data_IF_883205634787
#
_entry.id   IF_883205634787
#
_cell.length_a   1.000
_cell.length_b   1.000
_cell.length_c   1.000
_cell.angle_alpha   90.00
_cell.angle_beta   90.00
_cell.angle_gamma   90.00
#
_symmetry.space_group_name_H-M   'P 1'
#
loop_
_entity.id
_entity.type
_entity.pdbx_description
1 polymer ?
#
# COMPACT_ATOMS: atom_id res chain seq x y z
N UNK A 1 -2.42 -1.87 -21.42
CA UNK A 1 -1.73 -2.58 -19.96
C UNK A 1 -1.40 -3.98 -20.02
N UNK A 2 -0.19 -5.15 -20.02
CA UNK A 2 0.20 -6.56 -19.84
C UNK A 2 -0.12 -6.94 -18.21
N UNK A 3 -0.94 -7.80 -17.35
CA UNK A 3 -0.65 -8.03 -16.69
C UNK A 3 0.31 -8.97 -15.93
N UNK A 4 1.08 -8.13 -14.89
CA UNK A 4 2.34 -9.43 -13.92
C UNK A 4 1.47 -9.68 -12.67
N UNK A 5 2.18 -11.41 -12.99
CA UNK A 5 1.43 -11.71 -11.70
C UNK A 5 2.82 -11.01 -10.74
N UNK A 6 2.83 -10.56 -9.22
CA UNK A 6 3.47 -10.09 -8.76
C UNK A 6 4.91 -11.52 -8.28
N UNK A 7 5.99 -11.02 -8.66
CA UNK A 7 6.83 -12.27 -8.11
C UNK A 7 7.10 -12.37 -6.75
N UNK A 8 7.10 -13.44 -5.91
CA UNK A 8 6.97 -14.30 -5.07
C UNK A 8 8.39 -13.97 -4.08
N UNK A 9 8.53 -13.31 -3.70
CA UNK A 9 9.93 -12.98 -2.22
C UNK A 9 9.73 -13.15 -1.07
N UNK A 10 10.71 -14.13 -0.27
CA UNK A 10 10.66 -14.38 0.75
C UNK A 10 10.51 -12.73 2.04
N UNK A 11 10.30 -12.63 2.99
CA UNK A 11 10.03 -11.54 3.93
C UNK A 11 11.65 -11.07 3.83
N UNK A 12 12.66 -12.08 4.10
CA UNK A 12 14.12 -11.46 4.23
C UNK A 12 14.21 -10.54 3.02
N UNK A 13 14.21 -11.05 1.75
CA UNK A 13 14.69 -10.35 0.34
C UNK A 13 13.43 -8.98 0.03
N UNK A 14 12.34 -8.87 1.01
CA UNK A 14 11.49 -7.95 1.04
C UNK A 14 12.04 -6.49 1.30
N UNK A 15 12.53 -7.43 2.85
CA UNK A 15 13.18 -6.41 3.70
C UNK A 15 14.10 -6.04 3.48
N UNK A 16 15.36 -6.48 2.84
CA UNK A 16 16.44 -6.10 2.22
C UNK A 16 16.42 -5.19 0.90
N UNK A 17 15.61 -5.63 0.23
CA UNK A 17 14.90 -4.55 -1.15
C UNK A 17 14.49 -3.09 -0.63
N UNK A 18 13.72 -3.35 0.25
CA UNK A 18 13.02 -2.11 1.12
C UNK A 18 13.91 -1.40 1.51
N UNK A 19 14.93 -1.79 2.23
CA UNK A 19 16.59 -1.15 2.90
C UNK A 19 17.26 -0.43 2.34
N UNK A 20 17.53 -0.61 1.27
CA UNK A 20 17.96 -0.22 -0.18
C UNK A 20 17.92 0.99 -0.65
N UNK A 21 18.43 1.78 -0.95
CA UNK A 21 18.51 3.47 -1.03
C UNK A 21 18.82 3.56 -2.65
N UNK A 22 19.41 2.70 -3.36
CA UNK A 22 19.90 2.55 -4.84
C UNK A 22 18.73 1.70 -5.89
N UNK A 23 17.71 1.19 -5.21
CA UNK A 23 16.55 0.44 -5.90
C UNK A 23 15.98 1.68 -6.66
N UNK A 24 14.96 0.86 -7.80
CA UNK A 24 14.41 1.51 -8.85
C UNK A 24 13.24 1.81 -8.34
N UNK A 25 12.15 2.47 -8.39
CA UNK A 25 10.50 2.91 -7.70
C UNK A 25 10.04 1.44 -8.20
N UNK A 26 10.27 0.62 -9.33
CA UNK A 26 9.47 -0.72 -10.23
C UNK A 26 9.83 -1.76 -8.70
N UNK A 27 11.20 -1.95 -8.54
CA UNK A 27 11.68 -3.16 -7.73
C UNK A 27 10.90 -2.80 -6.60
N UNK A 28 10.91 -1.34 -5.87
CA UNK A 28 10.28 -1.11 -4.14
C UNK A 28 8.76 -1.57 -4.46
N UNK A 29 7.99 -1.45 -5.42
CA UNK A 29 6.80 -1.40 -5.69
C UNK A 29 6.61 -2.94 -6.08
N UNK A 30 7.34 -3.74 -6.76
CA UNK A 30 7.58 -4.79 -6.43
C UNK A 30 7.59 -5.93 -5.17
N UNK A 31 8.21 -5.29 -4.28
CA UNK A 31 8.75 -5.92 -3.04
C UNK A 31 7.17 -5.71 -2.25
N UNK A 32 6.67 -4.42 -2.28
CA UNK A 32 5.33 -4.08 -1.40
C UNK A 32 4.47 -4.87 -2.16
N UNK A 33 4.61 -4.77 -3.29
CA UNK A 33 3.33 -6.13 -4.14
C UNK A 33 3.47 -7.61 -3.13
N UNK A 34 4.74 -8.03 -3.27
CA UNK A 34 5.48 -9.32 -2.85
C UNK A 34 4.79 -9.76 -1.47
N UNK A 35 4.62 -8.37 -0.59
CA UNK A 35 4.30 -8.28 1.14
C UNK A 35 3.13 -8.70 0.97
N UNK A 36 2.32 -8.18 0.10
CA UNK A 36 0.62 -7.85 -0.40
C UNK A 36 0.18 -9.37 0.04
N UNK A 37 0.71 -10.47 -1.31
CA UNK A 37 0.02 -11.47 -1.82
C UNK A 37 1.26 -12.87 -1.50
N UNK A 38 2.14 -12.95 -0.46
CA UNK A 38 3.19 -13.94 -0.06
C UNK A 38 3.79 -13.27 1.67
N UNK A 39 3.15 -12.34 1.84
CA UNK A 39 3.44 -11.77 3.56
C UNK A 39 2.80 -13.14 4.36
N UNK A 40 3.80 -13.67 5.27
CA UNK A 40 3.25 -14.83 6.04
C UNK A 40 2.21 -13.92 7.37
N UNK A 41 2.00 -12.86 7.29
CA UNK A 41 0.83 -11.87 8.66
C UNK A 41 0.04 -11.05 7.77
N UNK A 42 -0.71 -10.76 8.84
CA UNK A 42 -1.10 -9.39 7.89
C UNK A 42 -0.45 -8.21 8.41
N UNK A 43 0.10 -8.15 9.62
CA UNK A 43 1.39 -7.35 10.12
C UNK A 43 2.28 -6.78 9.30
N UNK A 44 2.56 -7.57 9.04
CA UNK A 44 4.11 -8.06 7.98
C UNK A 44 3.57 -6.70 6.27
N UNK A 45 2.54 -7.29 5.76
CA UNK A 45 1.76 -6.93 5.02
C UNK A 45 1.71 -5.17 5.09
N UNK A 46 0.84 -5.24 5.48
CA UNK A 46 0.31 -3.76 6.15
C UNK A 46 1.48 -2.64 6.49
N UNK A 47 2.06 -3.25 7.60
CA UNK A 47 3.07 -2.46 8.34
C UNK A 47 4.54 -2.32 6.90
N UNK A 48 4.72 -3.18 5.96
CA UNK A 48 5.11 -2.42 4.44
C UNK A 48 4.44 -1.85 4.15
N UNK A 49 3.71 -1.90 3.36
CA UNK A 49 2.83 -0.91 3.09
C UNK A 49 2.56 0.46 3.07
N UNK A 50 2.47 0.69 4.31
CA UNK A 50 2.55 1.63 5.16
C UNK A 50 4.05 2.78 5.24
N UNK A 51 5.04 1.67 5.63
CA UNK A 51 6.17 1.86 5.83
C UNK A 51 6.98 2.49 4.31
N UNK A 52 6.73 1.83 3.42
CA UNK A 52 7.02 2.33 2.01
C UNK A 52 6.52 3.60 1.11
N UNK A 53 4.91 3.64 1.61
CA UNK A 53 4.43 4.81 1.27
C UNK A 53 4.66 6.54 1.69
N UNK A 54 5.09 5.99 3.04
CA UNK A 54 5.44 7.14 4.00
C UNK A 54 6.72 7.60 3.31
N UNK A 55 7.95 6.62 3.08
CA UNK A 55 9.29 7.07 2.74
C UNK A 55 9.40 7.66 1.63
N UNK A 56 8.44 6.79 0.09
CA UNK A 56 7.95 6.81 -0.73
C UNK A 56 8.04 8.77 -1.65
N UNK A 57 8.91 8.95 -3.00
CA UNK A 57 8.81 10.14 -3.68
C UNK A 57 7.10 10.35 -3.59
N UNK A 58 6.83 11.04 -4.88
CA UNK A 58 5.31 11.75 -5.05
C UNK A 58 4.99 10.97 -5.98
N UNK A 59 5.86 10.62 -7.26
CA UNK A 59 5.88 9.25 -8.23
C UNK A 59 5.35 8.20 -7.62
N UNK A 60 6.05 7.40 -7.01
CA UNK A 60 6.08 6.04 -6.11
C UNK A 60 4.66 6.25 -5.52
N UNK A 61 4.52 7.30 -4.60
CA UNK A 61 3.08 7.33 -3.66
C UNK A 61 1.97 7.01 -4.48
N UNK A 62 1.79 7.28 -5.61
CA UNK A 62 1.08 7.08 -6.69
C UNK A 62 0.54 5.69 -6.77
N UNK A 63 1.46 5.23 -7.26
CA UNK A 63 1.58 3.59 -7.89
C UNK A 63 1.24 2.66 -6.37
N UNK A 64 1.91 3.06 -4.78
CA UNK A 64 1.66 2.72 -4.20
C UNK A 64 0.33 2.93 -3.62
N UNK A 65 -0.45 4.17 -3.60
CA UNK A 65 -1.48 4.31 -3.25
C UNK A 65 -2.86 2.92 -3.42
N UNK A 66 -2.54 2.81 -4.70
CA UNK A 66 -3.40 1.64 -5.44
C UNK A 66 -3.44 0.24 -4.35
N UNK A 67 -2.67 0.03 -3.74
CA UNK A 67 -1.90 -0.81 -3.45
C UNK A 67 -2.56 -1.12 -1.67
N UNK A 68 -2.73 0.09 -1.29
CA UNK A 68 -4.02 -0.06 -0.07
C UNK A 68 -5.64 -1.01 -0.39
N UNK A 69 -5.93 -0.32 -1.53
CA UNK A 69 -7.61 -1.01 -2.14
C UNK A 69 -7.18 -2.57 -1.84
N UNK A 70 -5.97 -2.78 -2.57
CA UNK A 70 -5.83 -4.85 -2.58
C UNK A 70 -5.69 -4.80 -1.58
N UNK A 71 -4.46 -4.52 -0.18
CA UNK A 71 -4.64 -4.78 0.88
C UNK A 71 -5.81 -4.79 1.54
N UNK A 72 -6.72 -3.84 1.68
CA UNK A 72 -7.74 -4.25 2.87
C UNK A 72 -8.76 -4.86 1.99
N UNK A 73 -8.80 -5.12 0.90
CA UNK A 73 -10.37 -5.72 -0.25
C UNK A 73 -9.36 -7.11 -0.16
N UNK A 74 -8.20 -7.55 -0.33
CA UNK A 74 -8.12 -9.32 -0.42
C UNK A 74 -8.03 -9.40 1.19
N UNK A 75 -7.20 -8.99 2.36
CA UNK A 75 -7.21 -9.45 3.20
C UNK A 75 -8.48 -9.40 3.80
N UNK A 76 -9.53 -9.04 3.94
CA UNK A 76 -10.59 -8.06 4.43
C UNK A 76 -10.31 -8.06 5.92
N UNK A 77 -9.39 -7.15 6.29
CA UNK A 77 -8.78 -6.51 7.50
C UNK A 77 -9.05 -4.91 7.84
N UNK A 78 -9.50 -4.59 8.79
CA UNK A 78 -9.13 -3.37 9.28
C UNK A 78 -7.78 -2.90 10.09
N UNK A 79 -6.71 -3.64 10.27
CA UNK A 79 -5.27 -3.78 10.35
C UNK A 79 -4.93 -2.15 10.01
N UNK A 80 -4.75 -1.15 11.05
CA UNK A 80 -4.22 0.01 10.63
C UNK A 80 -5.22 0.75 9.54
N UNK A 81 -6.23 0.43 9.47
CA UNK A 81 -7.04 1.64 8.91
C UNK A 81 -6.87 3.09 8.51
N UNK A 82 -6.68 3.45 9.86
CA UNK A 82 -7.21 4.70 10.13
C UNK A 82 -6.04 5.76 9.93
N UNK A 83 -4.75 4.75 9.99
CA UNK A 83 -3.10 4.94 9.97
C UNK A 83 -3.29 5.53 7.89
N UNK A 84 -3.64 4.46 7.29
CA UNK A 84 -3.48 4.24 6.28
C UNK A 84 -4.55 5.81 5.57
N UNK A 85 -5.38 5.82 6.11
CA UNK A 85 -6.40 6.78 5.73
C UNK A 85 -5.41 8.23 6.09
N UNK A 86 -5.25 8.79 7.26
CA UNK A 86 -4.70 9.64 8.15
C UNK A 86 -3.66 9.74 6.53
N UNK A 87 -2.71 9.07 6.27
CA UNK A 87 -1.32 8.97 5.45
C UNK A 87 -1.84 9.62 3.77
N UNK A 88 -3.20 8.94 3.31
CA UNK A 88 -3.99 9.09 2.04
C UNK A 88 -4.28 10.79 2.15
N UNK A 89 -4.91 10.82 3.02
CA UNK A 89 -5.30 12.31 3.30
C UNK A 89 -4.54 13.26 3.63
N UNK A 90 -3.03 13.29 4.13
CA UNK A 90 -1.44 13.61 4.26
C UNK A 90 -1.39 13.84 2.66
N UNK A 91 -0.95 13.20 1.51
CA UNK A 91 -0.98 13.13 0.04
C UNK A 91 -1.68 13.59 -0.65
N UNK A 92 -3.07 13.94 -0.29
CA UNK A 92 -4.17 14.34 -0.87
C UNK A 92 -3.81 16.09 -0.91
N UNK A 93 -3.42 16.47 -0.24
CA UNK A 93 -3.09 17.88 0.56
C UNK A 93 -2.13 18.43 -0.47
N UNK A 94 -0.75 17.01 -0.18
CA UNK A 94 0.08 17.53 -0.75
C UNK A 94 0.41 17.73 -2.25
N UNK A 95 -0.55 16.74 -2.89
CA UNK A 95 -0.91 16.63 -4.42
C UNK A 95 -2.15 17.28 -4.43
N UNK A 96 -2.79 18.30 -4.61
CA UNK A 96 -4.17 18.69 -4.99
C UNK A 96 -4.71 18.32 -6.56
N UNK A 97 -3.96 18.38 -7.40
CA UNK A 97 -3.76 17.85 -8.64
C UNK A 97 -4.34 16.43 -8.99
N UNK A 98 -4.34 15.65 -7.99
CA UNK A 98 -4.60 13.89 -7.79
C UNK A 98 -5.76 13.89 -6.76
N UNK A 99 -6.26 14.95 -6.04
CA UNK A 99 -7.15 14.23 -5.42
C UNK A 99 -8.23 13.79 -5.76
N UNK A 100 -9.11 13.80 -6.82
CA UNK A 100 -9.83 13.11 -7.16
C UNK A 100 -9.33 11.23 -7.22
N UNK A 101 -8.09 10.89 -7.88
CA UNK A 101 -7.70 9.55 -7.73
C UNK A 101 -7.01 9.21 -6.12
N UNK A 102 -7.47 10.00 -5.41
CA UNK A 102 -6.97 10.27 -3.99
C UNK A 102 -8.03 9.66 -2.75
N UNK A 103 -9.27 10.37 -3.55
CA UNK A 103 -10.59 10.36 -2.91
C UNK A 103 -11.03 9.43 -2.89
N UNK A 104 -11.40 8.52 -4.53
CA UNK A 104 -11.52 7.57 -4.48
C UNK A 104 -10.73 5.87 -3.72
N UNK A 105 -9.52 6.18 -3.09
CA UNK A 105 -9.21 5.23 -2.47
C UNK A 105 -9.57 5.60 -1.01
N UNK A 106 -9.47 6.57 -0.69
CA UNK A 106 -10.26 7.34 0.64
C UNK A 106 -11.18 6.88 0.88
N UNK A 107 -12.50 7.05 0.01
CA UNK A 107 -13.62 5.79 0.06
C UNK A 107 -13.76 4.61 0.10
N UNK A 108 -12.93 3.85 -0.76
CA UNK A 108 -12.93 2.64 -0.74
C UNK A 108 -12.18 1.66 0.85
N UNK A 109 -11.76 2.78 1.53
CA UNK A 109 -10.71 2.43 2.70
C UNK A 109 -12.19 2.77 3.49
N UNK A 110 -12.59 3.52 3.55
CA UNK A 110 -14.13 4.24 4.56
C UNK A 110 -14.76 3.16 4.51
N UNK A 111 -15.13 2.59 3.26
CA UNK A 111 -16.36 1.63 3.45
C UNK A 111 -15.64 -0.14 3.99
N UNK A 112 -14.50 -0.42 3.54
CA UNK A 112 -14.12 -1.46 4.08
C UNK A 112 -13.53 -1.52 5.64
N UNK A 113 -13.21 -0.22 5.95
CA UNK A 113 -13.42 0.05 7.38
C UNK A 113 -15.08 -0.22 8.39
N UNK A 114 -16.00 0.70 7.32
CA UNK A 114 -17.23 0.45 7.97
C UNK A 114 -17.72 -1.02 7.80
N UNK A 115 -17.40 -1.92 6.95
CA UNK A 115 -18.26 -3.36 6.64
C UNK A 115 -17.63 -4.03 7.85
N UNK A 116 -16.46 -3.63 8.25
CA UNK A 116 -15.93 -4.54 9.29
C UNK A 116 -16.11 -4.02 10.47
N UNK A 117 -16.17 -3.55 11.15
CA UNK A 117 -16.41 -2.65 12.10
C UNK A 117 -18.02 -3.58 12.46
N UNK A 118 -18.79 -4.04 11.65
CA UNK A 118 -20.31 -4.68 11.56
C UNK A 118 -19.82 -6.47 11.86
N UNK A 119 -19.08 -6.74 11.91
CA UNK A 119 -18.68 -8.28 12.58
C UNK A 119 -17.88 -8.27 13.59
#
# INVERSE_FOLDING_TARGET
MRYEAPERKGEEDIVETLSRTDNSPEERIGAVLSALYYGKSLEFSGDTLIGEFSRAKYSERRSLKNLFETFYGMCRTSYRVDDSIALLEAYRREVPEYAPEIDATLEALSEYKAMLKNV
#
